data_IF_781199710706
#
_entry.id   IF_781199710706
#
_cell.length_a   1.000
_cell.length_b   1.000
_cell.length_c   1.000
_cell.angle_alpha   90.00
_cell.angle_beta   90.00
_cell.angle_gamma   90.00
#
_symmetry.space_group_name_H-M   'P 1'
#
loop_
_entity.id
_entity.type
_entity.pdbx_description
1 polymer ?
#
# COMPACT_ATOMS: atom_id res chain seq x y z
N UNK A 1 75.32 -7.09 -14.84
CA UNK A 1 75.18 -8.02 -14.34
C UNK A 1 73.89 -8.22 -13.37
N UNK A 2 72.86 -9.09 -14.09
CA UNK A 2 72.27 -10.11 -13.61
C UNK A 2 71.77 -10.20 -12.38
N UNK A 3 70.92 -11.12 -11.76
CA UNK A 3 69.60 -11.65 -12.44
C UNK A 3 68.70 -11.89 -11.06
N UNK A 4 67.35 -12.44 -11.61
CA UNK A 4 66.64 -12.49 -10.69
C UNK A 4 65.55 -11.94 -9.61
N UNK A 5 64.24 -11.64 -10.15
CA UNK A 5 63.19 -12.62 -9.33
C UNK A 5 63.05 -14.04 -9.01
N UNK A 6 62.04 -14.62 -7.86
CA UNK A 6 61.35 -15.38 -8.74
C UNK A 6 60.16 -15.04 -7.50
N UNK A 7 58.40 -15.55 -7.97
CA UNK A 7 57.24 -16.01 -7.36
C UNK A 7 56.56 -15.64 -6.47
N UNK A 8 55.64 -15.12 -6.25
CA UNK A 8 54.10 -15.69 -6.48
C UNK A 8 54.33 -17.14 -5.86
N UNK A 9 53.36 -17.22 -4.52
CA UNK A 9 52.34 -18.29 -4.03
C UNK A 9 51.00 -17.89 -3.62
N UNK A 10 50.16 -18.00 -4.37
CA UNK A 10 48.71 -17.92 -4.38
C UNK A 10 48.57 -18.92 -2.91
N UNK A 11 47.80 -18.77 -2.32
CA UNK A 11 47.18 -19.07 -1.01
C UNK A 11 45.91 -19.02 -1.26
N UNK A 12 44.82 -20.09 -1.94
CA UNK A 12 43.49 -20.53 -2.04
C UNK A 12 43.33 -21.52 -0.56
N UNK A 13 42.32 -20.76 -0.21
CA UNK A 13 41.41 -21.76 1.03
C UNK A 13 40.45 -22.68 0.30
N UNK A 14 41.14 -24.10 0.38
CA UNK A 14 40.09 -24.99 -0.45
C UNK A 14 38.65 -25.05 0.37
N UNK A 15 37.83 -25.36 -0.37
CA UNK A 15 36.34 -25.28 -0.35
C UNK A 15 35.97 -27.12 0.03
N UNK A 16 35.52 -27.23 1.90
CA UNK A 16 34.97 -28.60 1.68
C UNK A 16 33.32 -28.70 1.42
N UNK A 17 33.30 -29.84 0.19
CA UNK A 17 31.57 -29.15 0.23
C UNK A 17 31.10 -30.28 1.06
N UNK A 18 30.08 -29.89 2.06
CA UNK A 18 29.03 -30.77 2.66
C UNK A 18 28.03 -30.90 2.17
N UNK A 19 27.69 -32.62 1.70
CA UNK A 19 26.48 -32.99 0.62
C UNK A 19 25.06 -32.30 1.95
N UNK A 20 23.75 -31.76 1.46
CA UNK A 20 22.68 -32.02 1.98
C UNK A 20 22.15 -33.39 1.83
N UNK A 21 21.43 -33.82 3.31
CA UNK A 21 20.75 -34.82 3.58
C UNK A 21 19.26 -34.90 3.22
N UNK A 22 18.66 -35.43 2.32
CA UNK A 22 17.43 -35.84 1.54
C UNK A 22 16.59 -35.72 2.37
N UNK A 23 15.51 -35.29 2.18
CA UNK A 23 14.41 -35.28 2.80
C UNK A 23 13.28 -36.17 2.58
N UNK A 24 12.76 -37.06 3.13
CA UNK A 24 11.77 -38.32 3.74
C UNK A 24 10.47 -37.72 3.23
N UNK A 25 9.92 -38.22 1.80
CA UNK A 25 8.31 -37.51 2.10
C UNK A 25 7.68 -38.93 2.97
N UNK A 26 6.50 -38.20 4.00
CA UNK A 26 5.84 -39.38 4.90
C UNK A 26 4.45 -38.61 3.89
N UNK A 27 3.28 -39.96 3.23
CA UNK A 27 2.22 -39.74 3.35
C UNK A 27 1.21 -40.30 3.88
N UNK A 28 0.04 -39.62 4.46
CA UNK A 28 -0.63 -40.33 5.23
C UNK A 28 -2.49 -39.88 4.52
N UNK A 29 -3.28 -40.52 4.25
CA UNK A 29 -4.31 -40.87 3.29
C UNK A 29 -5.54 -40.57 4.79
N UNK A 30 -6.87 -39.80 3.72
CA UNK A 30 -8.20 -40.38 4.48
C UNK A 30 -8.81 -39.01 5.26
N UNK A 31 -10.22 -38.15 5.21
CA UNK A 31 -11.40 -39.14 4.92
C UNK A 31 -12.18 -38.64 4.96
N UNK A 32 -13.64 -38.67 4.24
CA UNK A 32 -14.78 -38.09 3.66
C UNK A 32 -15.66 -38.06 4.81
N UNK A 33 -16.52 -36.85 4.73
CA UNK A 33 -17.94 -36.70 5.52
C UNK A 33 -19.28 -35.98 4.71
N UNK A 34 -19.59 -36.92 4.35
CA UNK A 34 -20.98 -36.70 3.75
C UNK A 34 -22.43 -36.49 4.62
N UNK A 35 -22.97 -35.28 4.83
CA UNK A 35 -24.54 -35.89 5.75
C UNK A 35 -25.51 -34.73 4.74
N UNK A 36 -26.26 -35.81 4.33
CA UNK A 36 -27.73 -36.03 4.01
C UNK A 36 -28.49 -35.45 4.75
N UNK A 37 -29.39 -34.76 4.52
CA UNK A 37 -31.23 -34.50 5.68
C UNK A 37 -32.16 -34.51 5.02
N UNK A 38 -32.97 -34.87 4.96
CA UNK A 38 -34.14 -35.22 4.56
C UNK A 38 -35.25 -34.58 4.17
N UNK A 39 -35.84 -34.34 3.02
CA UNK A 39 -37.39 -34.01 2.98
C UNK A 39 -38.61 -34.54 3.41
N UNK A 40 -38.78 -34.04 4.19
CA UNK A 40 -40.76 -34.86 4.74
C UNK A 40 -41.71 -33.83 4.37
N UNK A 41 -42.19 -34.36 3.07
CA UNK A 41 -44.01 -34.43 2.89
C UNK A 41 -44.62 -35.13 4.47
N UNK A 42 -45.80 -34.41 4.50
CA UNK A 42 -47.32 -34.83 4.79
C UNK A 42 -48.18 -34.47 4.13
N UNK A 43 -49.04 -35.52 3.35
CA UNK A 43 -50.27 -34.91 2.75
C UNK A 43 -51.65 -35.29 3.61
N UNK A 44 -52.48 -34.68 4.69
CA UNK A 44 -53.34 -34.80 5.03
C UNK A 44 -55.04 -34.30 4.53
N UNK A 45 -55.46 -34.82 3.83
CA UNK A 45 -57.08 -34.96 2.94
C UNK A 45 -58.12 -35.02 4.28
N UNK A 46 -59.59 -34.34 3.38
CA UNK A 46 -60.70 -33.88 4.20
C UNK A 46 -61.42 -34.80 4.68
N UNK A 47 -62.40 -34.36 5.54
CA UNK A 47 -63.77 -34.36 5.74
C UNK A 47 -64.23 -34.03 7.13
N UNK A 48 -65.47 -32.97 7.20
CA UNK A 48 -66.33 -32.45 6.61
C UNK A 48 -67.39 -32.75 6.95
N UNK A 49 -68.17 -31.47 7.58
CA UNK A 49 -69.95 -31.32 8.38
C UNK A 49 -69.45 -29.94 9.24
N UNK A 50 -70.58 -29.05 8.35
CA UNK A 50 -71.46 -27.74 9.19
C UNK A 50 -72.30 -27.69 10.32
N UNK A 51 -72.37 -26.55 10.74
CA UNK A 51 -73.30 -26.21 10.96
C UNK A 51 -73.85 -24.61 11.89
N UNK A 52 -74.56 -23.92 11.31
CA UNK A 52 -75.57 -22.75 11.94
C UNK A 52 -74.74 -21.51 12.83
N UNK A 53 -74.60 -20.44 12.40
CA UNK A 53 -75.07 -19.14 12.66
C UNK A 53 -75.02 -18.86 14.79
N UNK A 54 -74.14 -17.72 14.83
CA UNK A 54 -74.43 -16.95 16.28
C UNK A 54 -74.06 -15.40 15.69
N UNK A 55 -75.10 -14.35 15.72
CA UNK A 55 -75.20 -13.09 15.58
C UNK A 55 -74.51 -12.59 17.44
N UNK A 56 -73.04 -12.00 16.88
CA UNK A 56 -72.68 -11.38 18.43
C UNK A 56 -72.26 -9.84 17.83
N UNK A 57 -72.61 -8.78 18.89
CA UNK A 57 -72.30 -7.22 18.83
C UNK A 57 -71.03 -7.31 18.48
N UNK A 58 -70.89 -5.91 17.86
CA UNK A 58 -68.95 -5.07 17.65
C UNK A 58 -68.70 -4.85 19.18
N UNK A 59 -67.93 -5.06 19.58
CA UNK A 59 -66.94 -4.14 21.21
C UNK A 59 -66.32 -3.04 20.47
N UNK A 60 -66.20 -2.83 21.53
CA UNK A 60 -65.51 -1.05 21.19
C UNK A 60 -64.11 -1.28 20.80
N UNK A 61 -63.80 0.08 19.56
CA UNK A 61 -62.53 -0.04 18.89
C UNK A 61 -61.49 -0.06 19.94
N UNK A 62 -60.76 -0.96 19.39
CA UNK A 62 -58.88 -1.49 19.95
C UNK A 62 -58.55 0.25 19.44
N UNK A 63 -58.00 0.75 20.33
CA UNK A 63 -56.72 2.03 19.48
C UNK A 63 -55.93 1.27 18.78
N UNK A 64 -56.27 2.25 17.53
CA UNK A 64 -55.02 1.69 16.44
C UNK A 64 -53.62 1.72 17.22
N UNK A 65 -52.40 0.78 17.32
CA UNK A 65 -51.02 0.98 17.73
C UNK A 65 -50.45 1.48 16.54
N UNK A 66 -49.86 3.05 17.00
CA UNK A 66 -49.56 3.72 16.11
C UNK A 66 -48.53 3.07 15.30
N UNK A 67 -48.60 3.42 13.96
CA UNK A 67 -47.84 2.77 13.05
C UNK A 67 -46.25 3.24 13.16
N UNK A 68 -45.36 2.41 12.40
CA UNK A 68 -44.09 2.66 12.55
C UNK A 68 -43.60 4.07 11.83
N UNK A 69 -43.41 5.03 12.71
CA UNK A 69 -42.81 6.16 12.06
C UNK A 69 -41.71 6.11 10.82
N UNK A 70 -42.44 6.56 9.65
CA UNK A 70 -41.94 6.56 8.56
C UNK A 70 -40.27 7.31 8.71
N UNK A 71 -39.14 6.36 9.13
CA UNK A 71 -37.83 6.78 8.77
C UNK A 71 -37.42 7.24 7.55
N UNK A 72 -37.23 8.39 7.35
CA UNK A 72 -36.41 8.62 6.16
C UNK A 72 -35.08 7.73 5.54
N UNK A 73 -34.75 7.75 4.64
CA UNK A 73 -33.87 6.53 3.87
C UNK A 73 -32.78 7.48 3.59
N UNK A 74 -31.74 7.20 4.50
CA UNK A 74 -30.29 8.24 4.16
C UNK A 74 -30.32 7.89 2.39
N UNK A 75 -30.38 9.49 1.70
CA UNK A 75 -29.62 9.99 0.46
C UNK A 75 -28.41 10.49 0.37
N UNK A 76 -27.48 10.00 -0.31
CA UNK A 76 -26.23 10.47 -0.86
C UNK A 76 -26.69 11.38 -2.20
N UNK A 77 -26.17 12.46 -2.16
CA UNK A 77 -25.60 13.19 -3.47
C UNK A 77 -24.35 13.00 -3.66
N UNK A 78 -24.43 12.56 -5.05
CA UNK A 78 -23.28 11.34 -6.28
C UNK A 78 -21.66 12.34 -6.07
N UNK A 79 -21.22 12.76 -5.08
CA UNK A 79 -20.05 13.65 -4.96
C UNK A 79 -19.16 13.02 -3.50
N UNK A 80 -18.22 12.58 -3.94
CA UNK A 80 -17.20 12.58 -2.49
C UNK A 80 -15.96 13.18 -2.86
N UNK A 81 -15.73 14.47 -1.87
CA UNK A 81 -14.99 15.60 -2.60
C UNK A 81 -13.43 15.71 -1.46
N UNK A 82 -12.16 15.20 -1.69
CA UNK A 82 -11.25 15.56 -0.87
C UNK A 82 -10.97 17.28 -0.67
N UNK A 83 -10.53 17.34 0.07
CA UNK A 83 -10.13 19.11 0.60
C UNK A 83 -9.81 19.82 -0.61
N UNK A 84 -9.12 19.30 -1.46
CA UNK A 84 -8.43 20.09 -2.86
C UNK A 84 -9.44 20.02 -3.61
N UNK A 85 -10.94 19.75 -3.69
CA UNK A 85 -12.02 19.87 -4.19
C UNK A 85 -12.48 18.83 -5.50
N UNK A 86 -11.32 17.84 -5.44
CA UNK A 86 -11.33 16.55 -6.54
C UNK A 86 -11.95 15.30 -5.47
N UNK A 87 -12.22 14.41 -6.50
CA UNK A 87 -12.48 13.21 -6.64
C UNK A 87 -11.62 12.11 -6.17
N UNK A 88 -10.39 12.29 -6.08
CA UNK A 88 -8.76 11.81 -5.84
C UNK A 88 -7.82 11.74 -5.03
N UNK A 89 -7.14 10.96 -4.98
CA UNK A 89 -6.33 10.75 -3.61
C UNK A 89 -5.10 9.86 -3.94
N UNK A 90 -3.96 9.53 -3.41
CA UNK A 90 -2.77 8.98 -3.06
C UNK A 90 -3.12 7.63 -3.28
N UNK A 91 -2.98 6.55 -3.41
CA UNK A 91 -2.31 4.89 -3.59
C UNK A 91 -2.38 5.06 -2.27
N UNK A 92 -1.42 5.90 -1.49
CA UNK A 92 -1.09 5.68 0.13
C UNK A 92 -1.99 5.12 1.21
N UNK A 93 -3.33 6.11 0.23
CA UNK A 93 -4.58 5.97 1.46
C UNK A 93 -4.82 7.27 2.38
N UNK A 94 -5.47 6.98 3.52
CA UNK A 94 -5.27 8.51 4.70
C UNK A 94 -6.06 9.63 3.70
N UNK A 95 -6.31 9.60 2.73
CA UNK A 95 -7.35 10.74 2.12
C UNK A 95 -8.46 11.39 2.73
N UNK A 96 -8.64 12.32 3.40
CA UNK A 96 -10.06 12.39 4.25
C UNK A 96 -10.84 13.43 2.83
N UNK A 97 -11.98 12.41 3.11
CA UNK A 97 -12.74 12.91 1.30
C UNK A 97 -14.40 13.15 2.65
N UNK A 98 -15.03 14.14 2.25
CA UNK A 98 -16.47 14.29 2.71
C UNK A 98 -17.47 13.57 1.77
N UNK A 99 -18.85 13.08 1.90
CA UNK A 99 -19.68 12.85 1.16
C UNK A 99 -20.58 13.52 2.02
N UNK A 100 -21.42 14.34 0.84
CA UNK A 100 -22.61 14.97 0.90
C UNK A 100 -24.10 14.75 1.03
N UNK A 101 -24.71 14.55 1.44
CA UNK A 101 -26.57 13.46 1.39
C UNK A 101 -27.71 14.19 2.62
N UNK A 102 -28.08 13.52 2.80
CA UNK A 102 -29.51 13.56 3.64
C UNK A 102 -29.65 12.31 4.23
N UNK A 103 -30.17 12.01 5.85
CA UNK A 103 -30.23 11.06 6.85
C UNK A 103 -28.50 10.08 6.93
N UNK A 104 -27.90 10.51 6.38
CA UNK A 104 -26.55 9.95 6.74
C UNK A 104 -26.07 9.25 7.66
N UNK A 105 -26.89 9.68 8.57
CA UNK A 105 -26.50 9.17 10.28
C UNK A 105 -26.59 7.65 9.89
N UNK A 106 -27.10 6.95 9.31
CA UNK A 106 -27.09 5.20 9.72
C UNK A 106 -25.74 5.10 9.27
N UNK A 107 -24.94 5.44 8.53
CA UNK A 107 -23.64 5.18 7.75
C UNK A 107 -22.45 4.80 8.88
N UNK A 108 -22.10 3.40 8.55
CA UNK A 108 -21.45 2.83 9.49
C UNK A 108 -20.36 2.49 9.26
N UNK A 109 -20.01 1.83 7.65
CA UNK A 109 -18.83 1.32 7.17
C UNK A 109 -18.59 2.17 5.54
N UNK A 110 -17.56 2.19 5.14
CA UNK A 110 -17.47 2.28 3.56
C UNK A 110 -16.62 0.94 3.04
N UNK A 111 -16.74 1.03 1.33
CA UNK A 111 -15.79 0.13 1.13
C UNK A 111 -14.83 1.22 -0.28
N UNK A 112 -14.05 1.24 -0.63
CA UNK A 112 -13.42 1.70 -2.08
C UNK A 112 -13.17 0.67 -2.77
N UNK A 113 -13.91 0.13 -4.02
CA UNK A 113 -13.29 -1.19 -4.75
C UNK A 113 -13.65 -2.29 -3.68
N UNK A 114 -12.38 -3.30 -3.47
CA UNK A 114 -12.45 -4.36 -2.71
C UNK A 114 -11.87 -3.82 -1.02
N UNK A 115 -11.17 -2.56 -0.64
CA UNK A 115 -10.69 -2.03 0.46
C UNK A 115 -11.51 -1.46 1.29
N UNK A 116 -11.70 -2.07 2.57
CA UNK A 116 -12.01 -1.29 3.57
C UNK A 116 -11.79 0.17 3.98
N UNK A 117 -12.72 1.31 4.13
CA UNK A 117 -12.79 2.57 4.51
C UNK A 117 -13.26 2.83 5.81
N UNK A 118 -12.53 3.92 6.26
CA UNK A 118 -12.74 4.71 7.40
C UNK A 118 -13.66 5.94 7.74
N UNK A 119 -14.71 4.99 8.26
CA UNK A 119 -15.58 6.65 8.73
C UNK A 119 -15.66 7.20 9.98
N UNK A 120 -15.14 8.66 9.52
CA UNK A 120 -14.15 9.36 10.65
C UNK A 120 -15.26 10.28 11.53
N UNK A 121 -16.54 10.68 10.65
CA UNK A 121 -17.23 11.43 11.16
C UNK A 121 -18.83 11.01 10.31
N UNK A 122 -19.80 11.28 11.14
CA UNK A 122 -21.07 11.13 10.26
C UNK A 122 -21.87 12.31 11.23
N UNK A 123 -22.79 13.00 10.15
CA UNK A 123 -23.85 13.67 10.54
C UNK A 123 -24.66 13.29 9.88
N UNK A 124 -26.28 14.26 9.96
CA UNK A 124 -27.33 13.72 9.11
C UNK A 124 -27.04 14.23 7.65
N UNK A 125 -26.33 15.13 7.10
CA UNK A 125 -26.06 15.57 6.06
C UNK A 125 -24.80 15.33 5.36
N UNK A 126 -23.77 14.88 5.85
CA UNK A 126 -22.45 14.90 5.64
C UNK A 126 -21.83 13.50 6.44
N UNK A 127 -21.20 12.53 5.41
CA UNK A 127 -19.79 11.49 6.12
C UNK A 127 -18.50 11.91 5.91
N UNK A 128 -17.85 12.34 6.82
CA UNK A 128 -16.18 12.19 6.56
C UNK A 128 -15.74 11.08 6.61
N UNK A 129 -15.03 10.79 5.44
CA UNK A 129 -14.44 9.15 5.52
C UNK A 129 -12.74 9.22 5.49
N UNK A 130 -11.99 8.73 5.40
CA UNK A 130 -10.38 7.76 5.30
C UNK A 130 -10.19 7.16 4.10
N UNK A 131 -9.72 7.28 2.98
CA UNK A 131 -9.52 6.04 2.07
C UNK A 131 -8.32 5.46 2.49
N UNK A 132 -8.62 3.92 1.94
CA UNK A 132 -7.65 2.76 2.54
C UNK A 132 -6.30 3.37 1.55
N UNK A 133 -5.76 2.18 1.76
CA UNK A 133 -4.53 2.13 0.92
C UNK A 133 -4.58 1.14 -0.50
N UNK A 134 -4.52 1.43 -1.52
CA UNK A 134 -4.64 0.65 -2.42
C UNK A 134 -3.10 0.47 -3.52
N UNK A 135 -3.44 -0.86 -4.03
CA UNK A 135 -2.37 -1.59 -5.03
C UNK A 135 -2.94 -1.26 -6.51
N UNK A 136 -4.06 -0.64 -6.64
CA UNK A 136 -4.94 -0.41 -7.92
C UNK A 136 -4.29 1.45 -8.29
N UNK A 137 -4.35 1.82 -9.59
CA UNK A 137 -4.45 3.07 -9.81
C UNK A 137 -5.73 2.89 -10.39
N UNK A 138 -6.74 4.13 -10.73
CA UNK A 138 -7.38 4.72 -11.25
C UNK A 138 -9.18 4.59 -10.61
N UNK A 139 -10.44 4.59 -11.23
CA UNK A 139 -11.47 4.43 -10.43
C UNK A 139 -11.49 3.70 -10.11
N UNK A 140 -12.36 3.58 -9.07
CA UNK A 140 -12.84 2.41 -8.05
C UNK A 140 -14.02 3.03 -7.71
N UNK A 141 -15.13 1.96 -7.21
CA UNK A 141 -16.73 2.79 -6.86
C UNK A 141 -16.30 2.82 -5.25
N UNK A 142 -17.41 3.55 -4.67
CA UNK A 142 -17.66 3.66 -3.45
C UNK A 142 -18.81 3.03 -2.99
N UNK A 143 -18.75 2.79 -2.01
CA UNK A 143 -19.89 1.96 -1.38
C UNK A 143 -20.19 2.26 0.06
N UNK A 144 -21.26 2.69 0.60
CA UNK A 144 -21.40 2.86 2.04
C UNK A 144 -22.43 2.06 2.37
N UNK A 145 -22.25 1.90 3.75
CA UNK A 145 -23.21 0.60 4.58
C UNK A 145 -23.70 1.13 5.93
N UNK A 146 -24.92 0.67 6.14
CA UNK A 146 -25.63 1.03 7.20
C UNK A 146 -24.69 -0.37 8.42
N UNK A 147 -25.28 -0.29 9.60
CA UNK A 147 -24.93 -0.79 10.93
C UNK A 147 -25.57 -2.38 11.20
N UNK A 148 -26.07 -2.14 9.82
CA UNK A 148 -27.05 -4.02 10.01
C UNK A 148 -26.30 -4.53 8.29
N UNK A 149 -25.02 -3.70 7.73
CA UNK A 149 -24.58 -4.59 6.38
C UNK A 149 -25.47 -4.08 5.13
N UNK A 150 -26.17 -3.23 5.33
CA UNK A 150 -27.28 -2.78 4.00
C UNK A 150 -26.52 -1.80 3.38
N UNK A 151 -26.58 -1.50 1.96
CA UNK A 151 -25.66 -0.47 1.47
C UNK A 151 -26.82 0.66 1.34
N UNK A 152 -26.33 1.70 1.76
CA UNK A 152 -27.07 3.01 1.55
C UNK A 152 -27.17 3.74 0.04
N UNK A 153 -28.50 3.56 -0.39
CA UNK A 153 -28.49 4.09 -1.71
C UNK A 153 -27.67 5.76 -1.79
N UNK A 154 -27.27 5.34 -3.25
CA UNK A 154 -26.71 6.81 -3.61
C UNK A 154 -27.60 7.49 -4.93
N UNK A 155 -28.00 8.78 -4.83
CA UNK A 155 -28.76 9.42 -5.92
C UNK A 155 -28.29 10.63 -7.00
N UNK A 156 -28.48 10.68 -7.80
CA UNK A 156 -27.23 11.36 -8.91
C UNK A 156 -28.24 12.83 -8.20
N UNK A 157 -27.36 13.89 -7.92
CA UNK A 157 -27.56 15.35 -8.32
C UNK A 157 -28.55 16.03 -9.48
N UNK A 158 -28.87 15.38 -10.19
CA UNK A 158 -29.17 16.03 -11.45
C UNK A 158 -30.67 14.73 -11.81
N UNK A 159 -31.98 15.51 -11.65
CA UNK A 159 -33.24 15.46 -11.93
C UNK A 159 -33.70 13.97 -11.47
N UNK A 160 -35.16 13.64 -11.48
CA UNK A 160 -35.46 12.19 -10.85
C UNK A 160 -35.12 11.44 -11.97
N UNK A 161 -33.77 10.67 -12.25
CA UNK A 161 -33.49 9.71 -13.08
C UNK A 161 -33.57 8.47 -11.99
N UNK A 162 -34.26 7.65 -12.07
CA UNK A 162 -33.92 6.26 -11.22
C UNK A 162 -32.52 5.66 -11.19
N UNK A 163 -31.14 6.39 -12.11
CA UNK A 163 -30.19 5.83 -12.21
C UNK A 163 -29.60 6.24 -11.07
N UNK A 164 -29.50 5.71 -10.14
CA UNK A 164 -28.23 5.48 -8.77
C UNK A 164 -26.52 5.63 -10.11
N UNK A 165 -26.44 7.12 -9.87
CA UNK A 165 -24.82 6.88 -10.51
C UNK A 165 -23.76 6.76 -9.33
N UNK A 166 -23.05 5.26 -9.17
CA UNK A 166 -22.45 5.22 -8.05
C UNK A 166 -21.47 6.20 -7.93
N UNK A 167 -21.13 6.50 -6.72
CA UNK A 167 -19.85 6.93 -6.11
C UNK A 167 -18.58 6.51 -6.81
N UNK A 168 -17.82 7.09 -7.04
CA UNK A 168 -16.19 7.33 -7.62
C UNK A 168 -15.51 7.97 -6.96
N UNK A 169 -14.36 7.46 -7.14
CA UNK A 169 -12.75 7.17 -5.81
C UNK A 169 -11.70 7.45 -7.04
N UNK A 170 -11.17 8.18 -7.63
CA UNK A 170 -9.46 7.66 -8.13
C UNK A 170 -8.87 7.70 -7.25
N UNK A 171 -7.64 6.72 -7.30
CA UNK A 171 -6.44 6.54 -6.93
C UNK A 171 -5.83 7.25 -7.81
N UNK A 172 -4.26 7.89 -7.09
CA UNK A 172 -3.55 8.59 -8.16
C UNK A 172 -2.50 8.24 -8.04
N UNK A 173 -0.95 8.07 -8.03
CA UNK A 173 0.17 8.08 -8.00
C UNK A 173 0.43 9.03 -6.29
N UNK A 174 1.76 8.45 -5.51
CA UNK A 174 1.52 9.58 -4.12
C UNK A 174 2.23 10.68 -4.87
N UNK A 175 1.69 11.61 -4.42
CA UNK A 175 2.69 13.39 -4.99
C UNK A 175 4.19 13.10 -4.28
N UNK A 176 4.23 12.59 -3.37
CA UNK A 176 5.64 12.85 -2.70
C UNK A 176 6.58 11.52 -3.35
N UNK A 177 6.03 10.52 -3.89
CA UNK A 177 6.72 9.06 -4.20
C UNK A 177 7.09 9.94 -5.79
N UNK A 178 6.08 10.80 -6.32
CA UNK A 178 6.39 11.40 -7.70
C UNK A 178 7.40 12.33 -7.69
N UNK A 179 7.10 13.18 -6.64
CA UNK A 179 8.07 14.64 -6.60
C UNK A 179 9.76 13.72 -6.57
N UNK A 180 9.62 13.00 -5.74
CA UNK A 180 11.21 12.00 -5.54
C UNK A 180 11.43 11.17 -7.19
N UNK A 181 10.93 10.91 -7.53
CA UNK A 181 10.96 9.82 -9.19
C UNK A 181 11.47 10.51 -9.83
N UNK A 182 10.73 12.09 -10.04
CA UNK A 182 10.82 13.01 -10.83
C UNK A 182 12.54 13.55 -10.07
N UNK A 183 12.63 14.24 -9.38
CA UNK A 183 13.97 14.39 -8.95
C UNK A 183 15.06 13.90 -9.53
N UNK A 184 14.27 12.26 -9.51
CA UNK A 184 16.05 11.09 -9.87
C UNK A 184 16.16 11.40 -11.04
N UNK A 185 14.95 11.00 -12.26
CA UNK A 185 15.28 11.06 -13.21
C UNK A 185 15.54 11.93 -14.15
N UNK A 186 15.62 13.32 -13.30
CA UNK A 186 16.02 14.83 -13.82
C UNK A 186 17.65 14.90 -13.23
N UNK A 187 17.78 14.04 -12.41
CA UNK A 187 19.39 14.65 -11.88
C UNK A 187 20.25 13.15 -11.82
N UNK A 188 20.15 11.82 -12.43
CA UNK A 188 20.92 10.71 -12.38
C UNK A 188 22.15 10.55 -13.45
N UNK A 189 21.75 11.68 -14.21
CA UNK A 189 23.26 12.27 -15.08
C UNK A 189 23.78 13.43 -15.07
N UNK A 190 22.60 14.08 -14.77
CA UNK A 190 22.74 16.05 -14.45
C UNK A 190 22.80 16.31 -13.42
N UNK A 191 23.82 15.87 -12.47
CA UNK A 191 23.90 16.44 -11.07
C UNK A 191 23.34 17.64 -10.47
N UNK A 192 22.90 18.01 -9.40
CA UNK A 192 22.21 18.77 -8.76
C UNK A 192 23.61 19.70 -7.84
N UNK A 193 24.56 19.90 -8.54
CA UNK A 193 25.80 20.44 -8.27
C UNK A 193 26.09 21.36 -7.89
N UNK A 194 25.48 22.23 -8.22
CA UNK A 194 24.85 24.19 -7.65
C UNK A 194 24.45 24.12 -6.20
N UNK A 195 23.61 23.29 -5.74
CA UNK A 195 22.86 23.24 -4.37
C UNK A 195 23.09 22.60 -3.46
N UNK A 196 23.64 21.26 -4.17
CA UNK A 196 24.07 20.20 -3.00
C UNK A 196 25.52 19.34 -3.32
N UNK A 197 26.40 19.83 -3.99
CA UNK A 197 27.81 19.64 -4.34
C UNK A 197 27.63 18.42 -5.04
N UNK A 198 28.91 17.77 -5.31
CA UNK A 198 29.03 16.53 -5.62
C UNK A 198 30.21 15.35 -5.00
N UNK A 199 29.88 14.18 -4.77
CA UNK A 199 31.62 13.94 -4.10
C UNK A 199 32.05 12.83 -4.86
N UNK A 200 32.88 13.23 -6.00
CA UNK A 200 33.37 12.34 -6.54
C UNK A 200 33.70 10.66 -5.97
N UNK A 201 33.22 9.89 -6.69
CA UNK A 201 33.54 8.88 -6.26
C UNK A 201 32.28 7.90 -4.97
N UNK A 202 32.24 9.04 -4.47
CA UNK A 202 31.17 8.47 -3.27
C UNK A 202 29.70 9.35 -3.20
N UNK A 203 29.00 9.53 -4.57
CA UNK A 203 27.51 10.39 -4.20
C UNK A 203 26.45 9.44 -4.19
N UNK A 204 26.61 8.29 -4.26
CA UNK A 204 25.66 7.49 -4.04
C UNK A 204 24.44 7.93 -2.91
N UNK A 205 24.53 8.38 -1.54
CA UNK A 205 23.75 8.67 -0.68
C UNK A 205 23.64 10.43 -0.81
N UNK A 206 24.58 11.24 -1.42
CA UNK A 206 24.61 12.52 -1.05
C UNK A 206 23.06 12.81 -2.34
N UNK A 207 23.13 11.70 -3.74
CA UNK A 207 22.08 11.72 -4.44
C UNK A 207 20.28 11.43 -4.05
N UNK A 208 20.70 9.76 -3.10
CA UNK A 208 19.71 9.38 -2.37
C UNK A 208 19.46 11.02 -1.34
N UNK A 209 20.09 11.19 -0.38
CA UNK A 209 19.30 12.46 0.26
C UNK A 209 18.75 13.70 -0.21
N UNK A 210 19.28 14.11 -1.57
CA UNK A 210 18.35 14.97 -2.26
C UNK A 210 17.14 14.41 -2.63
N UNK A 211 17.48 13.57 -3.12
CA UNK A 211 15.66 12.85 -3.75
C UNK A 211 14.95 12.74 -2.59
N UNK A 212 14.98 12.29 -1.33
CA UNK A 212 14.63 12.62 -0.03
C UNK A 212 13.93 13.65 0.31
N UNK A 213 14.54 14.70 0.34
CA UNK A 213 14.35 16.25 0.26
C UNK A 213 13.48 16.73 -0.93
N UNK A 214 13.54 15.88 -2.01
CA UNK A 214 12.33 16.11 -3.14
C UNK A 214 10.84 15.36 -2.47
N UNK A 215 11.07 14.09 -2.13
CA UNK A 215 9.94 13.11 -1.29
C UNK A 215 9.14 14.21 0.00
N UNK A 216 9.95 15.42 0.39
CA UNK A 216 9.51 16.18 1.43
C UNK A 216 9.86 15.55 2.76
N UNK A 217 10.68 14.77 3.18
CA UNK A 217 12.06 14.78 4.22
C UNK A 217 11.91 16.13 4.29
N UNK A 218 12.05 16.27 5.80
CA UNK A 218 13.38 17.65 6.00
C UNK A 218 14.56 17.01 7.09
N UNK A 219 15.56 17.67 7.19
CA UNK A 219 16.85 17.42 7.95
C UNK A 219 16.56 17.08 9.16
N UNK A 220 17.71 17.09 9.73
CA UNK A 220 17.73 16.86 11.02
C UNK A 220 19.54 16.76 11.84
N UNK A 221 19.54 16.96 13.15
CA UNK A 221 20.99 16.93 13.20
C UNK A 221 21.54 15.79 13.02
N UNK A 222 21.20 14.66 12.45
CA UNK A 222 21.56 13.14 12.12
C UNK A 222 21.88 12.95 10.66
N UNK A 223 20.88 13.48 9.81
CA UNK A 223 21.05 13.89 8.74
C UNK A 223 20.77 15.12 8.04
N UNK A 224 21.63 15.85 7.83
CA UNK A 224 22.11 17.17 7.18
C UNK A 224 22.76 17.29 6.26
N UNK A 225 22.60 18.45 5.64
CA UNK A 225 23.60 19.36 4.42
C UNK A 225 23.10 20.75 4.65
N UNK A 226 24.55 21.25 4.95
CA UNK A 226 24.42 22.77 4.44
C UNK A 226 25.13 23.03 3.19
N UNK A 227 24.35 24.09 2.51
CA UNK A 227 24.41 24.70 1.60
C UNK A 227 25.28 25.71 1.20
N UNK A 228 25.13 26.19 2.37
CA UNK A 228 25.74 27.77 2.27
C UNK A 228 27.71 26.97 2.78
N UNK A 229 27.68 25.88 3.66
CA UNK A 229 29.21 25.86 3.64
C UNK A 229 29.76 24.45 3.52
N UNK A 230 28.88 23.63 2.23
CA UNK A 230 29.06 22.11 1.74
C UNK A 230 28.86 21.35 2.94
N UNK A 231 28.84 21.41 4.24
CA UNK A 231 29.35 20.65 5.17
C UNK A 231 27.61 19.53 5.48
N UNK A 232 28.16 18.50 5.67
CA UNK A 232 27.41 16.98 5.67
C UNK A 232 27.19 15.95 6.83
N UNK A 233 26.80 15.28 7.32
CA UNK A 233 26.49 14.63 8.22
C UNK A 233 26.94 13.38 7.35
N UNK A 234 27.17 12.08 8.37
CA UNK A 234 28.20 10.82 8.24
C UNK A 234 26.93 10.25 7.19
N UNK A 235 25.44 10.11 7.95
CA UNK A 235 24.02 9.77 7.62
C UNK A 235 24.32 10.07 5.99
N UNK A 236 24.36 11.50 5.66
CA UNK A 236 23.67 12.29 4.42
C UNK A 236 24.88 12.14 2.95
N UNK A 237 26.21 11.45 3.80
CA UNK A 237 27.07 11.02 2.37
C UNK A 237 27.22 9.44 2.77
N UNK A 238 27.53 8.70 3.30
CA UNK A 238 27.75 7.24 3.59
C UNK A 238 26.70 6.41 3.77
N UNK A 239 26.90 4.93 2.98
CA UNK A 239 26.00 3.98 2.64
C UNK A 239 25.59 3.61 4.03
N UNK A 240 26.36 3.18 4.93
CA UNK A 240 26.57 2.38 5.84
C UNK A 240 25.51 3.28 6.90
N UNK A 241 26.25 4.80 6.93
CA UNK A 241 25.99 5.59 8.36
C UNK A 241 24.49 6.06 7.93
N UNK A 242 24.16 6.31 6.31
CA UNK A 242 22.35 6.39 6.06
C UNK A 242 21.75 4.70 6.64
N UNK A 243 22.31 4.16 6.30
CA UNK A 243 21.46 2.82 6.80
C UNK A 243 21.48 2.53 8.32
N UNK A 244 22.40 3.26 9.29
CA UNK A 244 22.10 2.73 10.82
C UNK A 244 21.57 4.15 11.04
N UNK A 245 21.53 5.24 10.75
CA UNK A 245 19.83 6.28 10.76
C UNK A 245 19.13 5.53 10.22
N UNK A 246 18.58 5.13 9.39
CA UNK A 246 16.88 4.96 9.14
C UNK A 246 17.22 3.69 10.52
N UNK A 247 18.07 2.94 10.25
CA UNK A 247 17.99 1.78 11.48
C UNK A 247 16.96 2.17 12.85
N UNK A 248 17.77 3.32 13.16
CA UNK A 248 17.37 4.56 14.76
C UNK A 248 15.86 4.93 14.93
N UNK A 249 15.40 5.58 12.98
CA UNK A 249 14.16 6.15 12.84
C UNK A 249 13.26 4.88 12.44
N UNK A 250 12.28 4.14 13.02
CA UNK A 250 11.37 3.31 12.40
C UNK A 250 10.14 4.75 11.91
N UNK A 251 10.04 5.03 12.49
CA UNK A 251 9.00 6.37 11.82
C UNK A 251 9.25 6.76 10.35
N UNK A 252 10.96 6.45 10.26
CA UNK A 252 10.72 7.00 8.74
C UNK A 252 11.08 6.18 7.63
N UNK A 253 11.22 4.71 8.11
CA UNK A 253 11.48 3.56 6.76
C UNK A 253 11.56 2.17 7.86
N UNK A 254 11.04 1.26 7.32
CA UNK A 254 11.07 0.24 7.42
C UNK A 254 12.13 -0.57 6.49
N UNK A 255 12.72 -1.81 7.58
CA UNK A 255 14.06 -2.06 7.10
C UNK A 255 13.23 -3.71 6.11
N UNK A 256 13.69 -4.02 5.22
CA UNK A 256 13.30 -5.07 4.12
C UNK A 256 14.60 -5.69 4.02
N UNK A 257 14.30 -6.77 3.71
CA UNK A 257 15.17 -8.42 3.30
C UNK A 257 14.75 -8.58 2.03
N UNK A 258 15.72 -8.76 1.15
CA UNK A 258 15.59 -9.33 -0.07
C UNK A 258 14.49 -10.68 -0.20
N UNK A 259 14.06 -11.41 0.63
CA UNK A 259 13.33 -12.22 1.43
C UNK A 259 11.58 -11.64 1.27
N UNK A 260 11.55 -10.38 1.28
CA UNK A 260 10.34 -9.64 1.67
C UNK A 260 10.60 -8.74 0.22
N UNK A 261 10.96 -9.00 -1.12
CA UNK A 261 11.30 -8.22 -2.35
C UNK A 261 9.98 -7.59 -2.75
N UNK A 262 8.48 -9.11 -2.35
CA UNK A 262 7.77 -8.41 -3.04
C UNK A 262 6.71 -7.24 -2.37
N UNK A 263 7.30 -6.98 -1.36
CA UNK A 263 7.07 -5.42 -0.81
C UNK A 263 7.22 -4.10 -1.18
N UNK A 264 8.75 -4.24 -1.95
CA UNK A 264 9.13 -2.81 -1.98
C UNK A 264 7.84 -2.57 -2.97
N UNK A 265 8.32 -1.38 -2.48
CA UNK A 265 7.39 -0.06 -3.60
C UNK A 265 8.55 0.92 -4.52
N UNK A 266 8.20 1.92 -5.44
CA UNK A 266 8.62 2.79 -5.82
C UNK A 266 9.27 3.83 -4.79
N UNK A 267 10.17 4.24 -4.83
CA UNK A 267 10.66 5.31 -4.09
C UNK A 267 10.91 5.04 -2.61
N UNK A 268 11.04 3.89 -2.76
CA UNK A 268 12.02 3.22 -1.51
C UNK A 268 13.24 3.06 -1.87
N UNK A 269 14.14 3.19 -0.77
CA UNK A 269 15.79 2.72 -0.90
C UNK A 269 16.55 1.67 -1.16
N UNK A 270 17.42 1.02 -2.13
CA UNK A 270 17.79 0.09 -2.28
C UNK A 270 19.72 0.24 -1.68
N UNK A 271 19.80 -0.65 -0.60
CA UNK A 271 21.13 -0.75 -0.52
C UNK A 271 22.27 -2.18 -0.92
N UNK A 272 23.46 -1.92 -0.96
CA UNK A 272 24.15 -3.06 -1.65
C UNK A 272 25.29 -2.96 -0.55
N UNK A 273 25.57 -4.51 -0.54
CA UNK A 273 26.27 -5.03 0.30
C UNK A 273 27.39 -6.10 -0.82
N UNK A 274 28.60 -5.55 -1.61
CA UNK A 274 29.08 -6.37 -3.11
C UNK A 274 29.98 -7.44 -2.10
N UNK A 275 30.15 -7.18 -1.28
CA UNK A 275 31.60 -8.03 -0.41
C UNK A 275 30.93 -8.79 0.11
N UNK A 276 29.65 -8.92 0.86
CA UNK A 276 29.27 -9.30 2.24
C UNK A 276 30.01 -9.12 3.24
N UNK A 277 30.30 -7.48 3.36
CA UNK A 277 31.10 -7.60 4.50
C UNK A 277 29.88 -6.98 5.60
N UNK A 278 28.88 -6.76 5.68
CA UNK A 278 27.61 -6.09 6.47
C UNK A 278 27.80 -5.25 6.30
N UNK A 279 29.08 -4.03 5.83
CA UNK A 279 28.48 -2.50 5.58
C UNK A 279 27.44 -2.30 3.98
N UNK A 280 27.21 -1.45 4.07
CA UNK A 280 26.25 -0.81 3.17
C UNK A 280 27.21 -0.11 1.77
N UNK A 281 27.43 -0.75 1.36
CA UNK A 281 28.93 -0.66 -0.50
C UNK A 281 27.86 0.58 -1.42
N UNK A 282 27.01 0.78 -1.47
CA UNK A 282 26.40 1.32 -2.33
C UNK A 282 24.71 1.65 -2.02
N UNK A 283 24.52 2.77 -2.63
CA UNK A 283 22.98 3.02 -1.99
C UNK A 283 21.77 3.90 -4.00
N UNK A 284 21.40 3.08 -3.73
CA UNK A 284 20.09 4.11 -4.56
C UNK A 284 18.52 3.86 -4.53
N UNK A 285 17.90 4.77 -5.49
CA UNK A 285 16.78 4.95 -5.04
C UNK A 285 15.70 4.29 -6.15
N UNK A 286 15.08 3.15 -5.68
CA UNK A 286 13.90 2.01 -6.31
C UNK A 286 12.81 3.48 -7.05
N UNK A 287 12.98 3.02 -8.55
CA UNK A 287 12.84 3.81 -9.57
C UNK A 287 11.14 3.02 -10.08
N UNK A 288 11.26 1.56 -10.39
CA UNK A 288 10.38 1.11 -10.79
C UNK A 288 10.38 -0.47 -10.23
N UNK A 289 9.16 -0.91 -10.35
CA UNK A 289 9.03 -2.18 -9.73
C UNK A 289 7.85 -3.04 -10.43
N UNK A 290 7.80 -4.09 -11.29
CA UNK A 290 7.31 -5.10 -11.55
C UNK A 290 7.33 -6.30 -11.16
N UNK A 291 5.41 -6.59 -10.86
CA UNK A 291 5.27 -7.67 -10.01
C UNK A 291 4.96 -8.75 -11.08
N UNK A 292 4.69 -9.94 -10.64
CA UNK A 292 4.68 -11.10 -11.07
C UNK A 292 4.67 -12.32 -10.59
N UNK A 293 3.80 -13.07 -10.40
CA UNK A 293 3.05 -13.57 -9.53
C UNK A 293 3.97 -14.36 -8.05
N UNK A 294 3.49 -13.18 -7.53
CA UNK A 294 4.22 -13.15 -5.71
C UNK A 294 5.82 -12.42 -5.83
N UNK A 295 6.40 -12.54 -7.14
CA UNK A 295 7.27 -11.76 -7.22
C UNK A 295 7.71 -10.36 -7.39
N UNK A 296 9.13 -9.54 -7.34
CA UNK A 296 9.27 -8.42 -7.71
C UNK A 296 10.63 -8.23 -8.62
N UNK A 297 10.55 -7.59 -9.80
CA UNK A 297 11.62 -7.38 -10.27
C UNK A 297 11.85 -5.89 -9.99
N UNK A 298 12.75 -5.48 -9.17
CA UNK A 298 13.43 -4.31 -9.23
C UNK A 298 14.30 -3.57 -9.78
N UNK A 299 14.01 -2.07 -10.24
CA UNK A 299 14.90 -1.38 -11.18
C UNK A 299 15.48 -0.01 -9.93
N UNK A 300 16.17 0.35 -9.68
CA UNK A 300 17.20 1.32 -9.39
C UNK A 300 17.58 2.49 -9.69
N UNK A 301 17.59 3.69 -9.61
CA UNK A 301 18.62 5.11 -9.57
C UNK A 301 19.88 4.89 -8.71
N UNK A 302 20.67 5.48 -9.48
CA UNK A 302 22.17 6.04 -8.01
C UNK A 302 22.53 6.64 -9.24
N UNK A 303 23.66 7.61 -8.47
CA UNK A 303 25.20 7.85 -9.00
C UNK A 303 25.96 7.14 -8.58
N UNK A 304 27.53 7.24 -8.77
CA UNK A 304 28.67 7.05 -8.32
C UNK A 304 28.99 5.89 -9.19
N UNK A 305 27.48 4.82 -9.70
CA UNK A 305 27.27 4.19 -10.80
C UNK A 305 25.90 4.51 -11.56
N UNK A 306 26.68 5.69 -12.32
CA UNK A 306 24.98 6.42 -13.01
C UNK A 306 24.25 5.45 -13.73
N UNK A 307 22.79 5.82 -12.75
CA UNK A 307 21.80 5.14 -14.14
C UNK A 307 20.40 5.28 -13.22
N UNK A 308 19.18 5.09 -14.17
CA UNK A 308 17.83 5.86 -13.76
C UNK A 308 16.77 4.64 -13.60
N UNK A 309 17.31 3.23 -14.69
CA UNK A 309 16.18 1.68 -13.96
C UNK A 309 17.30 0.54 -14.42
N UNK A 310 18.47 0.63 -13.43
CA UNK A 310 19.64 -0.45 -13.71
C UNK A 310 18.80 -1.80 -12.28
N UNK A 311 18.34 -2.79 -13.46
CA UNK A 311 18.28 -4.17 -12.61
C UNK A 311 19.09 -4.45 -11.09
N UNK A 312 18.12 -4.36 -10.48
CA UNK A 312 19.03 -4.90 -8.72
C UNK A 312 19.41 -6.68 -9.19
N UNK A 313 18.85 -7.38 -9.96
CA UNK A 313 19.27 -8.55 -10.13
C UNK A 313 20.60 -8.50 -11.05
N UNK A 314 20.57 -7.90 -11.95
CA UNK A 314 21.81 -7.62 -13.18
C UNK A 314 22.77 -7.18 -12.33
N UNK A 315 23.04 -6.17 -11.32
CA UNK A 315 23.47 -5.54 -10.59
C UNK A 315 24.10 -6.78 -9.83
N UNK A 316 23.65 -7.70 -8.78
CA UNK A 316 23.76 -8.31 -8.33
C UNK A 316 25.11 -9.89 -8.88
N UNK A 317 24.36 -9.64 -10.15
CA UNK A 317 24.71 -10.90 -11.04
C UNK A 317 26.20 -10.39 -11.74
N UNK A 318 26.42 -9.24 -11.44
CA UNK A 318 27.51 -8.65 -12.13
C UNK A 318 28.98 -8.30 -11.21
N UNK A 319 28.52 -8.07 -9.90
CA UNK A 319 29.07 -7.68 -8.93
C UNK A 319 28.98 -8.46 -7.63
N UNK A 320 27.89 -9.39 -7.58
CA UNK A 320 27.57 -10.37 -6.29
C UNK A 320 27.18 -9.68 -5.19
N UNK A 321 27.45 -10.52 -4.04
CA UNK A 321 26.83 -9.66 -2.84
C UNK A 321 25.38 -10.15 -2.30
N UNK A 322 24.55 -8.79 -1.60
CA UNK A 322 23.79 -9.25 -0.87
C UNK A 322 22.96 -7.62 -1.31
N UNK A 323 21.86 -7.66 -1.00
CA UNK A 323 21.20 -6.53 -1.30
C UNK A 323 19.41 -6.91 -0.08
N UNK A 324 19.25 -5.04 0.38
CA UNK A 324 18.49 -4.92 1.03
C UNK A 324 17.76 -3.73 0.86
N UNK A 325 16.29 -3.37 1.25
CA UNK A 325 15.82 -2.44 1.21
C UNK A 325 15.44 -1.68 2.33
N UNK A 326 14.87 -0.18 2.11
CA UNK A 326 14.32 0.38 3.27
C UNK A 326 12.71 0.85 2.48
N UNK A 327 11.83 0.68 2.98
CA UNK A 327 10.58 0.41 2.75
C UNK A 327 10.15 2.18 3.26
N UNK A 328 10.21 3.37 2.51
CA UNK A 328 10.33 4.54 2.97
C UNK A 328 8.55 4.79 3.32
N UNK A 329 8.64 5.26 4.37
CA UNK A 329 7.05 6.05 4.93
C UNK A 329 6.13 7.18 3.88
#
# INVERSE_FOLDING_TARGET
MRLNSPRDTRNRPRHSAERPREKRHILLPGSIIAASSAVALSVGLATGGGAIGAVSEPGPSAAAGSAPAWQPEPIVRSSIIAANGTSAGSVAGGTVVTVTGADLNKVASVNFGANPGTVVSVTSDTATLSTPASTRLGAVPVELFDADGVAVPVHSAATPSLATAPLSFRYIPDPKVAAQTAYVLAHWKDYNSAEYGRLPGNDCVNFTSQSLIARGWTMDAEWSFNAGTSQYSAAWASSTAFAAYLAAHPNRATALGDDRRAQVKVGDVVQFDWYSSGDRDHTGIVTRVEKTGGSARIYYASHTMDNDFKSVDESLANAGGTVSYWSIT
#
